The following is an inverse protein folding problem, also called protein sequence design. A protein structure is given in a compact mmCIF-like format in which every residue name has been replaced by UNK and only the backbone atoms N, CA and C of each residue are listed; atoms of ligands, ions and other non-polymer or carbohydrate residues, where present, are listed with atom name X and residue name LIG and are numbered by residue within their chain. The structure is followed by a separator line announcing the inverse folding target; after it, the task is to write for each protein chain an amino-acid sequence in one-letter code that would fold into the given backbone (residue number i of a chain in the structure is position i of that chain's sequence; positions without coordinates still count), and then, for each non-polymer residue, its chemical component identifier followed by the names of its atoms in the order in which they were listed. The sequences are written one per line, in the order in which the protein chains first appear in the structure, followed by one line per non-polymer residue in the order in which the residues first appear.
data_IF_806767466956
#
_entry.id   IF_806767466956
#
_cell.length_a   1.000
_cell.length_b   1.000
_cell.length_c   1.000
_cell.angle_alpha   90.00
_cell.angle_beta   90.00
_cell.angle_gamma   90.00
#
_symmetry.space_group_name_H-M   'P 1'
#
loop_
_entity.id
_entity.type
_entity.pdbx_description
1 polymer ?
#
# COMPACT_ATOMS: atom_id res chain seq x y z
N UNK A 1 -35.18 -2.58 -10.06
CA UNK A 1 -34.34 -3.46 -9.67
C UNK A 1 -33.46 -2.98 -8.65
N UNK A 2 -33.49 -3.28 -7.67
CA UNK A 2 -32.21 -2.64 -6.89
C UNK A 2 -31.03 -2.94 -6.89
N UNK A 3 -30.12 -1.90 -7.02
CA UNK A 3 -28.46 -2.07 -6.94
C UNK A 3 -27.87 -2.61 -5.47
N UNK A 4 -27.09 -3.88 -5.83
CA UNK A 4 -26.81 -4.78 -4.93
C UNK A 4 -25.63 -3.63 -3.88
N UNK A 5 -25.15 -3.77 -2.95
CA UNK A 5 -24.53 -2.68 -2.05
C UNK A 5 -23.00 -3.26 -2.59
N UNK A 6 -22.29 -1.67 -2.96
CA UNK A 6 -21.09 -2.13 -3.28
C UNK A 6 -19.70 -2.13 -2.50
N UNK A 7 -19.32 -3.31 -2.63
CA UNK A 7 -17.99 -3.71 -1.99
C UNK A 7 -16.89 -2.81 -2.74
N UNK A 8 -15.79 -1.63 -1.75
CA UNK A 8 -15.39 -0.87 -2.60
C UNK A 8 -14.12 -2.08 -3.55
N UNK A 9 -13.97 -1.60 -4.52
CA UNK A 9 -13.08 -2.26 -5.00
C UNK A 9 -11.44 -1.94 -4.27
N UNK A 10 -10.88 -2.73 -4.66
CA UNK A 10 -9.74 -2.35 -3.92
C UNK A 10 -8.38 -3.49 -4.63
N UNK A 11 -7.22 -2.34 -5.20
CA UNK A 11 -6.34 -2.97 -6.24
C UNK A 11 -5.00 -3.68 -5.17
N UNK A 12 -4.79 -4.23 -5.17
CA UNK A 12 -3.83 -5.18 -4.14
C UNK A 12 -3.12 -5.41 -5.23
N UNK A 13 -1.69 -4.98 -4.44
CA UNK A 13 -0.43 -5.55 -4.44
C UNK A 13 0.42 -6.37 -3.48
N UNK A 14 1.11 -7.44 -4.09
CA UNK A 14 1.37 -8.19 -2.86
C UNK A 14 3.05 -8.14 -3.90
N UNK A 15 4.06 -7.19 -3.10
CA UNK A 15 5.23 -7.83 -3.68
C UNK A 15 5.89 -8.66 -2.52
N UNK A 16 7.09 -9.05 -3.20
CA UNK A 16 8.07 -10.18 -2.20
C UNK A 16 9.38 -9.83 -2.39
N UNK A 17 10.10 -10.85 -1.33
CA UNK A 17 11.29 -10.93 -1.46
C UNK A 17 12.21 -9.39 -0.88
N UNK A 18 13.17 -9.38 -1.83
CA UNK A 18 13.95 -8.10 -1.57
C UNK A 18 13.64 -7.02 -2.60
N UNK A 19 13.68 -5.65 -2.17
CA UNK A 19 13.32 -4.40 -2.61
C UNK A 19 13.98 -3.79 -2.49
N UNK A 20 15.54 -3.61 -3.39
CA UNK A 20 16.39 -2.54 -3.05
C UNK A 20 16.47 -1.75 -4.14
N UNK A 21 17.86 -0.87 -4.28
CA UNK A 21 18.59 0.01 -5.07
C UNK A 21 18.34 -0.58 -6.48
N UNK A 22 19.29 -2.39 -6.40
CA UNK A 22 19.10 -3.27 -7.52
C UNK A 22 17.86 -2.88 -8.75
N UNK A 23 16.87 -3.45 -8.20
CA UNK A 23 15.27 -3.92 -8.79
C UNK A 23 14.33 -2.56 -8.24
N UNK A 24 14.60 -1.35 -7.75
CA UNK A 24 13.61 -0.54 -7.63
C UNK A 24 12.82 0.19 -8.50
N UNK A 25 13.36 0.43 -9.41
CA UNK A 25 12.63 0.77 -10.85
C UNK A 25 11.58 -0.01 -11.29
N UNK A 26 11.74 -1.40 -11.50
CA UNK A 26 10.62 -2.37 -11.73
C UNK A 26 9.60 -2.66 -10.41
N UNK A 27 9.98 -2.19 -9.36
CA UNK A 27 8.83 -2.35 -8.48
C UNK A 27 8.65 -0.63 -8.39
N UNK A 28 8.99 0.52 -8.72
CA UNK A 28 7.98 1.56 -8.79
C UNK A 28 7.27 2.10 -10.05
N UNK A 29 7.87 1.32 -11.34
CA UNK A 29 7.15 0.97 -12.09
C UNK A 29 5.47 0.55 -12.46
N UNK A 30 5.81 -0.92 -11.49
CA UNK A 30 4.71 -1.88 -11.09
C UNK A 30 3.63 -1.07 -10.02
N UNK A 31 4.04 -0.03 -9.13
CA UNK A 31 3.07 0.46 -7.83
C UNK A 31 2.39 1.96 -9.05
N UNK A 32 3.56 2.38 -9.88
CA UNK A 32 3.13 3.64 -10.28
C UNK A 32 2.09 3.33 -11.83
N UNK A 33 2.40 2.14 -12.11
CA UNK A 33 1.35 1.98 -13.12
C UNK A 33 -0.23 1.24 -12.64
N UNK A 34 0.10 0.90 -11.22
CA UNK A 34 -1.37 0.61 -10.74
C UNK A 34 -2.26 1.71 -10.09
N UNK A 35 -1.26 2.14 -9.67
CA UNK A 35 -2.10 3.42 -9.77
C UNK A 35 -2.81 4.70 -10.23
N UNK A 36 -1.64 4.66 -11.57
CA UNK A 36 -2.71 5.73 -12.54
C UNK A 36 -3.75 4.48 -13.27
N UNK A 37 -3.48 3.71 -13.72
CA UNK A 37 -4.09 2.54 -14.52
C UNK A 37 -5.81 1.97 -14.02
N UNK A 38 -5.50 2.19 -12.57
CA UNK A 38 -6.42 1.15 -11.86
C UNK A 38 -7.95 2.13 -11.72
N UNK A 39 -9.13 1.60 -11.94
CA UNK A 39 -9.83 2.66 -11.57
C UNK A 39 -10.29 2.35 -10.22
N UNK A 40 -10.13 1.42 -9.27
CA UNK A 40 -9.86 1.50 -8.07
C UNK A 40 -9.36 3.05 -7.40
N UNK A 41 -9.91 3.57 -6.47
CA UNK A 41 -9.79 4.77 -5.69
C UNK A 41 -9.05 4.44 -4.28
N UNK A 42 -9.17 3.21 -4.19
CA UNK A 42 -8.35 2.27 -2.90
C UNK A 42 -7.13 1.34 -3.13
N UNK A 43 -6.25 1.57 -2.40
CA UNK A 43 -5.15 0.25 -3.26
C UNK A 43 -4.37 0.19 -1.50
N UNK A 44 -3.98 -1.59 -1.51
CA UNK A 44 -3.47 -1.83 -0.58
C UNK A 44 -2.10 -2.64 -1.24
N UNK A 45 -1.08 -2.11 -0.43
CA UNK A 45 0.24 -3.02 -0.65
C UNK A 45 0.53 -3.80 0.77
N UNK A 46 0.49 -5.21 0.50
CA UNK A 46 0.41 -6.40 1.16
C UNK A 46 2.09 -6.44 1.40
N UNK A 47 2.63 -6.22 2.22
CA UNK A 47 4.14 -6.10 2.98
C UNK A 47 4.64 -7.84 3.58
N UNK A 48 3.76 -8.62 4.09
CA UNK A 48 3.63 -9.64 4.47
C UNK A 48 5.42 -10.56 3.71
N UNK A 49 5.29 -10.75 2.22
CA UNK A 49 6.48 -11.50 1.72
C UNK A 49 7.38 -10.83 1.42
N UNK A 50 7.45 -9.55 1.97
CA UNK A 50 8.69 -8.79 2.02
C UNK A 50 9.78 -9.34 2.85
N UNK A 51 10.85 -9.61 2.45
CA UNK A 51 12.41 -9.68 3.38
C UNK A 51 12.99 -8.69 3.54
N UNK A 52 13.51 -8.14 2.84
CA UNK A 52 14.19 -6.68 3.26
C UNK A 52 13.61 -6.05 2.24
N UNK A 53 13.58 -4.33 2.63
CA UNK A 53 13.65 -2.82 1.87
C UNK A 53 14.84 -1.96 2.82
N UNK A 54 15.11 -1.72 1.57
CA UNK A 54 15.95 -0.44 1.91
C UNK A 54 15.58 0.67 1.29
N UNK A 55 16.23 2.07 1.39
CA UNK A 55 15.87 3.49 1.45
C UNK A 55 15.37 4.01 0.09
N UNK A 56 15.58 2.87 -1.18
CA UNK A 56 15.41 3.20 -2.36
C UNK A 56 14.08 2.45 -2.95
N UNK A 57 13.88 1.28 -2.08
CA UNK A 57 12.68 0.39 -2.08
C UNK A 57 11.06 1.40 -1.08
N UNK A 58 11.57 2.35 0.05
CA UNK A 58 10.92 2.86 0.71
C UNK A 58 10.67 4.66 0.09
N UNK A 59 11.51 4.78 -0.72
CA UNK A 59 11.32 5.78 -1.44
C UNK A 59 9.86 6.02 -2.30
N UNK A 60 10.44 4.42 -2.94
CA UNK A 60 9.25 3.93 -4.00
C UNK A 60 7.85 4.11 -3.66
N UNK A 61 7.81 3.75 -2.37
CA UNK A 61 6.50 3.42 -1.75
C UNK A 61 5.93 4.61 -1.00
N UNK A 62 6.81 6.06 -0.92
CA UNK A 62 6.18 7.37 -0.92
C UNK A 62 5.98 7.99 -1.91
N UNK A 63 6.74 7.87 -3.57
CA UNK A 63 5.96 8.19 -4.26
C UNK A 63 4.74 7.85 -4.90
N UNK A 64 5.04 6.32 -4.61
CA UNK A 64 3.66 5.78 -5.22
C UNK A 64 2.20 6.83 -4.16
N UNK A 65 2.77 6.53 -2.75
CA UNK A 65 1.52 6.86 -1.72
C UNK A 65 1.37 8.71 -2.48
N UNK A 66 2.22 9.34 -2.76
CA UNK A 66 2.31 10.68 -3.36
C UNK A 66 1.32 10.92 -4.30
N UNK A 67 1.46 10.11 -5.62
CA UNK A 67 0.70 10.03 -6.87
C UNK A 67 -0.86 9.82 -6.67
N UNK A 68 -0.77 9.00 -5.55
CA UNK A 68 -2.17 8.12 -4.97
C UNK A 68 -2.96 9.24 -4.55
N UNK A 69 -2.38 10.36 -3.65
CA UNK A 69 -2.81 10.95 -2.87
C UNK A 69 -3.20 12.68 -3.96
N UNK A 70 -2.47 12.60 -5.24
CA UNK A 70 -2.24 13.67 -5.85
C UNK A 70 -3.72 13.11 -6.63
N UNK A 71 -4.31 11.82 -6.98
CA UNK A 71 -5.30 11.79 -7.50
C UNK A 71 -6.52 11.52 -6.54
N UNK A 72 -6.65 12.08 -5.73
CA UNK A 72 -7.55 11.78 -4.38
C UNK A 72 -7.77 10.30 -4.48
N UNK A 73 -6.81 9.38 -4.09
CA UNK A 73 -7.15 7.76 -3.79
C UNK A 73 -6.34 7.17 -2.74
N UNK A 74 -6.97 6.70 -2.13
CA UNK A 74 -6.89 5.99 -0.69
C UNK A 74 -5.00 4.90 -1.14
N UNK A 75 -4.11 5.14 -0.31
CA UNK A 75 -2.61 4.16 -0.66
C UNK A 75 -2.65 3.74 0.63
N UNK A 76 -2.78 2.48 0.98
CA UNK A 76 -2.63 1.71 2.59
C UNK A 76 -2.18 0.91 2.47
N UNK A 77 -1.28 0.20 3.39
CA UNK A 77 -0.02 -0.77 3.52
C UNK A 77 -0.37 -1.34 4.92
N UNK A 78 -0.31 -2.86 4.47
CA UNK A 78 -0.41 -3.86 5.65
C UNK A 78 0.84 -5.00 5.83
N UNK A 79 0.50 -5.25 7.26
CA UNK A 79 1.47 -6.81 7.33
C UNK A 79 3.04 -6.17 7.12
N UNK A 80 3.75 -5.44 7.13
CA UNK A 80 5.13 -5.11 7.35
C UNK A 80 5.68 -5.98 8.21
N UNK A 81 6.52 -7.04 7.81
CA UNK A 81 7.10 -7.40 8.71
C UNK A 81 8.17 -6.92 9.86
N UNK A 82 8.42 -7.28 11.19
CA UNK A 82 9.28 -6.31 12.26
C UNK A 82 10.22 -6.18 11.80
N UNK A 83 10.88 -6.77 10.77
CA UNK A 83 12.32 -6.61 10.50
C UNK A 83 12.55 -5.36 9.57
N UNK A 84 11.71 -5.31 8.56
CA UNK A 84 11.53 -4.28 7.91
C UNK A 84 10.54 -3.05 8.14
N UNK A 85 9.72 -3.19 9.64
CA UNK A 85 9.42 -2.49 9.94
C UNK A 85 10.14 -1.03 10.57
N UNK A 86 11.30 -1.56 10.88
CA UNK A 86 11.84 -0.45 11.61
C UNK A 86 12.42 0.52 10.47
N UNK A 87 12.23 0.73 9.87
CA UNK A 87 13.19 1.66 8.76
C UNK A 87 11.88 2.53 8.48
N UNK A 88 10.82 2.24 9.20
CA UNK A 88 9.16 2.68 8.68
C UNK A 88 9.27 3.86 10.03
N UNK A 89 9.51 2.98 11.06
CA UNK A 89 9.78 3.91 12.27
C UNK A 89 10.38 4.60 12.31
N UNK A 90 12.04 4.59 11.97
CA UNK A 90 13.47 5.19 12.33
C UNK A 90 12.94 6.66 10.96
N UNK A 91 12.49 6.18 10.12
CA UNK A 91 12.28 7.17 9.20
C UNK A 91 10.95 8.31 9.32
N UNK A 92 10.04 8.15 10.55
CA UNK A 92 8.75 8.29 10.48
C UNK A 92 7.64 8.25 9.93
N UNK A 93 7.95 7.68 8.69
CA UNK A 93 6.85 7.48 7.63
C UNK A 93 5.60 6.77 8.02
N UNK A 94 6.08 5.98 9.21
CA UNK A 94 4.83 5.17 10.03
C UNK A 94 3.76 7.06 10.31
N UNK A 95 4.10 7.69 10.39
CA UNK A 95 3.04 8.61 10.92
C UNK A 95 2.64 9.29 9.37
N UNK A 96 3.34 9.21 8.34
CA UNK A 96 2.13 9.66 7.05
C UNK A 96 2.01 8.57 6.61
N UNK A 97 2.13 7.50 5.91
CA UNK A 97 1.72 6.13 5.37
C UNK A 97 0.38 5.51 6.27
N UNK A 98 -0.65 5.31 5.92
CA UNK A 98 -1.50 4.57 6.32
C UNK A 98 -1.07 3.11 6.29
N UNK A 99 -0.95 2.75 7.29
CA UNK A 99 -0.10 1.67 8.43
C UNK A 99 -1.57 0.37 8.54
N UNK A 100 -1.78 -0.46 8.42
CA UNK A 100 -2.63 -1.52 9.62
C UNK A 100 -1.82 -3.19 9.41
N UNK A 101 -1.61 -3.36 11.09
CA UNK A 101 -1.04 -4.55 11.64
C UNK A 101 -1.04 -5.94 10.64
N UNK A 102 -2.30 -5.91 10.26
CA UNK A 102 -3.12 -7.24 9.05
C UNK A 102 -3.83 -6.71 8.08
N UNK A 103 -3.93 -7.69 7.14
CA UNK A 103 -5.17 -7.50 5.94
C UNK A 103 -6.24 -7.28 6.57
N UNK A 104 -6.74 -8.29 7.76
CA UNK A 104 -8.33 -8.31 8.70
C UNK A 104 -8.05 -6.88 9.26
N UNK A 105 -7.14 -6.30 9.62
CA UNK A 105 -7.86 -5.15 10.35
C UNK A 105 -7.90 -3.75 9.47
N UNK A 106 -7.26 -4.10 8.14
CA UNK A 106 -7.73 -3.39 7.25
C UNK A 106 -9.28 -3.27 6.77
N UNK A 107 -9.31 -4.69 6.10
CA UNK A 107 -10.83 -4.74 6.06
C UNK A 107 -11.53 -4.45 6.44
N UNK A 108 -11.23 -4.90 8.10
CA UNK A 108 -12.38 -3.81 9.04
C UNK A 108 -12.88 -2.53 9.35
N UNK A 109 -11.87 -1.88 8.97
CA UNK A 109 -12.01 -0.37 8.74
C UNK A 109 -12.58 -0.17 7.70
N UNK A 110 -11.89 -0.49 6.45
CA UNK A 110 -12.86 -0.03 5.16
C UNK A 110 -14.23 -0.76 4.78
N UNK A 111 -14.72 -1.64 5.78
CA UNK A 111 -15.88 -2.03 6.06
C UNK A 111 -16.66 -1.53 6.47
N UNK A 112 -16.47 -0.65 8.21
CA UNK A 112 -16.59 -0.01 8.44
C UNK A 112 -17.38 1.34 7.97
N UNK A 113 -16.26 2.17 7.15
CA UNK A 113 -16.14 3.14 6.60
C UNK A 113 -17.39 3.40 4.84
N UNK A 114 -17.56 2.25 5.06
CA UNK A 114 -18.48 1.87 3.91
C UNK A 114 -19.98 1.40 4.42
N UNK A 115 -19.95 0.98 5.57
CA UNK A 115 -21.20 1.07 6.45
C UNK A 115 -22.01 1.70 6.86
N UNK A 116 -21.37 2.91 7.15
CA UNK A 116 -21.83 4.28 7.03
C UNK A 116 -22.24 5.40 5.95
#
# INVERSE_FOLDING_TARGET
MKSPVKVPEIALFEPNGYITAANVLEFQEQLTNLVNRSRSITFLVDMSRVEFLDSAGLMALVTAFRLAQSQEKSFNICSIPPSVKIIFELTQLDRVLSIFPSRADFDAVITLTQAA
#
